data_IF_132754375928
#
_entry.id   IF_132754375928
#
_cell.length_a   1.000
_cell.length_b   1.000
_cell.length_c   1.000
_cell.angle_alpha   90.00
_cell.angle_beta   90.00
_cell.angle_gamma   90.00
#
_symmetry.space_group_name_H-M   'P 1'
#
loop_
_entity.id
_entity.type
_entity.pdbx_description
1 polymer ?
#
# COMPACT_ATOMS: atom_id res chain seq x y z
N UNK A 1 21.85 -7.25 2.62
CA UNK A 1 20.14 -6.99 2.19
C UNK A 1 20.38 -9.14 1.75
N UNK A 2 19.29 -9.67 2.46
CA UNK A 2 19.21 -10.91 1.89
C UNK A 2 18.64 -11.31 0.22
N UNK A 3 19.85 -12.39 -0.67
CA UNK A 3 18.68 -12.11 -1.95
C UNK A 3 17.30 -13.08 -1.77
N UNK A 4 16.06 -12.66 -2.63
CA UNK A 4 15.16 -13.25 -2.48
C UNK A 4 15.41 -14.44 -3.94
N UNK A 5 15.76 -13.96 -4.78
CA UNK A 5 16.03 -14.76 -6.21
C UNK A 5 17.13 -14.55 -6.72
N UNK A 6 18.66 -15.76 -7.03
CA UNK A 6 18.74 -15.62 -8.04
C UNK A 6 18.66 -15.84 -9.40
N UNK A 7 19.12 -16.05 -10.31
CA UNK A 7 18.53 -16.16 -11.94
C UNK A 7 20.25 -16.37 -12.52
N UNK A 8 20.38 -17.82 -12.84
CA UNK A 8 21.33 -18.41 -13.30
C UNK A 8 20.34 -18.43 -15.11
N UNK A 9 21.85 -18.50 -15.83
CA UNK A 9 21.02 -18.08 -17.73
C UNK A 9 22.49 -18.15 -18.60
N UNK A 10 22.04 -18.44 -19.89
CA UNK A 10 23.34 -18.76 -20.55
C UNK A 10 23.29 -17.37 -21.59
N UNK A 11 24.29 -17.02 -21.62
CA UNK A 11 24.54 -15.91 -22.53
C UNK A 11 24.79 -16.60 -24.15
N UNK A 12 23.34 -16.63 -24.39
CA UNK A 12 23.22 -17.22 -26.33
C UNK A 12 23.22 -16.53 -27.02
N UNK A 13 22.33 -15.22 -26.97
CA UNK A 13 22.58 -14.06 -27.55
C UNK A 13 21.60 -12.89 -27.05
N UNK A 14 22.37 -11.77 -27.90
CA UNK A 14 21.92 -10.33 -27.00
C UNK A 14 20.80 -10.31 -26.52
N UNK A 15 19.67 -10.62 -27.62
CA UNK A 15 18.41 -11.36 -27.82
C UNK A 15 17.63 -11.91 -26.10
N UNK A 16 18.37 -12.51 -26.38
CA UNK A 16 18.03 -13.39 -24.75
C UNK A 16 18.46 -12.59 -23.37
N UNK A 17 19.42 -12.34 -23.69
CA UNK A 17 20.17 -11.21 -22.60
C UNK A 17 19.19 -10.15 -22.35
N UNK A 18 18.56 -9.66 -22.93
CA UNK A 18 18.03 -8.59 -22.99
C UNK A 18 16.61 -8.69 -22.21
N UNK A 19 16.35 -9.87 -22.98
CA UNK A 19 14.98 -10.70 -22.47
C UNK A 19 14.84 -11.20 -20.74
N UNK A 20 16.03 -11.64 -20.64
CA UNK A 20 16.37 -12.19 -19.20
C UNK A 20 16.78 -10.63 -17.95
N UNK A 21 17.11 -9.53 -18.54
CA UNK A 21 16.94 -8.23 -17.71
C UNK A 21 15.95 -8.00 -17.73
N UNK A 22 14.89 -8.07 -18.65
CA UNK A 22 13.53 -7.64 -18.67
C UNK A 22 12.63 -8.31 -17.37
N UNK A 23 12.69 -9.33 -17.71
CA UNK A 23 12.42 -10.53 -16.71
C UNK A 23 12.59 -10.41 -14.89
N UNK A 24 13.70 -10.34 -15.13
CA UNK A 24 14.54 -9.82 -13.85
C UNK A 24 13.59 -8.56 -13.22
N UNK A 25 13.61 -7.48 -14.01
CA UNK A 25 13.60 -6.03 -13.83
C UNK A 25 11.95 -6.27 -13.40
N UNK A 26 10.71 -7.04 -14.10
CA UNK A 26 9.26 -6.84 -13.71
C UNK A 26 9.70 -7.77 -11.91
N UNK A 27 10.30 -8.19 -12.18
CA UNK A 27 10.17 -9.40 -10.26
C UNK A 27 11.00 -8.15 -9.68
N UNK A 28 12.09 -7.47 -10.20
CA UNK A 28 11.91 -6.67 -8.80
C UNK A 28 11.56 -5.28 -8.38
N UNK A 29 10.60 -4.62 -9.98
CA UNK A 29 9.24 -3.78 -9.86
C UNK A 29 7.95 -4.94 -8.98
N UNK A 30 7.88 -6.28 -8.83
CA UNK A 30 7.17 -6.97 -7.95
C UNK A 30 7.85 -6.95 -6.57
N UNK A 31 9.09 -6.43 -6.23
CA UNK A 31 9.08 -6.07 -5.04
C UNK A 31 10.50 -7.36 -3.94
N UNK A 32 10.79 -7.80 -4.88
CA UNK A 32 11.58 -8.94 -5.35
C UNK A 32 13.58 -8.42 -5.23
N UNK A 33 14.36 -8.92 -4.31
CA UNK A 33 15.65 -8.50 -4.41
C UNK A 33 16.31 -9.71 -5.33
N UNK A 34 16.56 -9.41 -6.28
CA UNK A 34 16.58 -10.21 -7.84
C UNK A 34 18.37 -10.20 -8.05
N UNK A 35 18.82 -10.98 -7.95
CA UNK A 35 20.05 -11.12 -8.78
C UNK A 35 20.30 -11.79 -10.10
N UNK A 36 20.89 -11.46 -11.03
CA UNK A 36 21.29 -12.20 -12.02
C UNK A 36 22.76 -12.72 -12.65
N UNK A 37 22.77 -13.65 -13.21
CA UNK A 37 24.27 -13.55 -13.58
C UNK A 37 25.09 -13.36 -14.30
N UNK A 38 25.86 -11.99 -13.83
CA UNK A 38 26.35 -11.21 -14.66
C UNK A 38 28.33 -11.70 -14.84
N UNK A 39 28.91 -11.74 -16.16
CA UNK A 39 30.13 -12.37 -16.57
C UNK A 39 30.66 -11.44 -15.70
N UNK A 40 31.36 -11.91 -14.72
CA UNK A 40 32.70 -11.63 -13.84
C UNK A 40 34.15 -12.21 -14.47
N UNK A 41 34.69 -11.40 -14.78
CA UNK A 41 36.31 -11.73 -15.36
C UNK A 41 36.78 -12.58 -14.31
N UNK A 42 36.87 -14.05 -14.84
CA UNK A 42 37.62 -14.94 -14.17
C UNK A 42 38.90 -14.48 -13.68
N UNK A 43 38.77 -14.77 -12.08
CA UNK A 43 40.02 -14.65 -11.62
C UNK A 43 39.84 -14.48 -10.06
N UNK A 44 38.82 -13.83 -9.39
CA UNK A 44 38.57 -13.18 -8.29
C UNK A 44 37.02 -13.32 -8.05
N UNK A 45 36.28 -13.65 -8.20
CA UNK A 45 34.49 -14.00 -7.66
C UNK A 45 33.84 -14.88 -7.52
N UNK A 46 34.55 -16.47 -7.60
CA UNK A 46 33.87 -17.50 -7.72
C UNK A 46 33.12 -17.56 -6.59
N UNK A 47 33.81 -17.03 -5.33
CA UNK A 47 33.27 -17.11 -3.87
C UNK A 47 32.39 -16.15 -3.76
N UNK A 48 32.52 -15.05 -4.14
CA UNK A 48 31.23 -14.40 -4.31
C UNK A 48 29.91 -14.72 -4.86
N UNK A 49 29.93 -15.55 -6.04
CA UNK A 49 28.66 -15.84 -6.63
C UNK A 49 28.36 -16.74 -5.60
N UNK A 50 29.54 -18.11 -5.61
CA UNK A 50 28.73 -19.38 -4.40
C UNK A 50 28.00 -18.94 -3.61
N UNK A 51 28.31 -18.06 -2.62
CA UNK A 51 27.94 -16.79 -1.46
C UNK A 51 26.44 -16.36 -2.28
N UNK A 52 26.42 -16.12 -3.44
CA UNK A 52 25.07 -14.98 -3.56
C UNK A 52 23.98 -16.32 -3.86
N UNK A 53 24.07 -17.32 -4.65
CA UNK A 53 23.41 -18.19 -5.18
C UNK A 53 23.37 -19.11 -3.66
N UNK A 54 24.39 -19.62 -2.70
CA UNK A 54 23.29 -20.58 -1.53
C UNK A 54 22.95 -19.33 -0.55
N UNK A 55 22.94 -17.90 -0.32
CA UNK A 55 22.11 -16.80 0.29
C UNK A 55 21.13 -16.92 -0.13
N UNK A 56 20.55 -16.81 -1.29
CA UNK A 56 19.45 -16.81 -2.14
C UNK A 56 18.05 -17.70 -1.97
N UNK A 57 17.32 -17.16 -1.71
CA UNK A 57 15.86 -17.96 -1.29
C UNK A 57 15.13 -18.86 -2.37
N UNK A 58 15.34 -18.41 -3.22
CA UNK A 58 14.73 -19.04 -4.67
C UNK A 58 16.07 -18.95 -5.73
N UNK A 59 16.07 -19.96 -6.28
CA UNK A 59 17.18 -19.82 -8.02
C UNK A 59 16.26 -20.28 -8.71
N UNK A 60 16.39 -19.73 -9.93
CA UNK A 60 15.51 -19.92 -10.93
C UNK A 60 16.94 -20.38 -12.34
N UNK A 61 16.58 -21.31 -13.14
CA UNK A 61 17.68 -21.44 -14.31
C UNK A 61 16.74 -21.08 -15.47
N UNK A 62 17.04 -20.02 -16.17
CA UNK A 62 16.72 -20.07 -17.88
C UNK A 62 17.28 -20.77 -18.40
N UNK A 63 16.63 -21.82 -19.13
CA UNK A 63 17.52 -22.91 -19.53
C UNK A 63 16.47 -23.09 -21.54
N UNK A 64 17.86 -22.27 -22.33
CA UNK A 64 17.39 -22.57 -23.30
C UNK A 64 18.51 -23.71 -23.96
N UNK A 65 18.75 -23.73 -25.50
CA UNK A 65 18.87 -25.16 -25.53
C UNK A 65 20.43 -25.29 -25.78
N UNK A 66 21.08 -23.83 -25.83
CA UNK A 66 22.17 -23.61 -25.43
C UNK A 66 22.57 -23.72 -23.95
N UNK A 67 22.07 -23.59 -22.99
CA UNK A 67 22.17 -23.46 -21.72
C UNK A 67 22.31 -25.15 -21.68
N UNK A 68 21.47 -26.53 -22.29
CA UNK A 68 21.75 -27.51 -21.91
C UNK A 68 23.10 -28.34 -23.00
N UNK A 69 23.20 -27.66 -23.90
CA UNK A 69 24.47 -27.69 -24.56
C UNK A 69 25.82 -27.77 -23.81
N UNK A 70 25.71 -26.72 -23.56
CA UNK A 70 27.33 -26.22 -22.59
C UNK A 70 27.29 -26.55 -21.35
N UNK A 71 25.74 -27.05 -20.72
CA UNK A 71 26.02 -27.30 -19.30
C UNK A 71 26.61 -29.41 -19.26
N UNK A 72 26.02 -29.76 -20.53
CA UNK A 72 26.27 -31.60 -20.79
C UNK A 72 27.69 -31.28 -21.73
N UNK A 73 28.11 -30.66 -22.45
CA UNK A 73 28.95 -31.07 -23.58
C UNK A 73 30.41 -30.49 -23.55
N UNK A 74 30.25 -28.95 -22.42
CA UNK A 74 31.09 -28.16 -22.49
C UNK A 74 31.41 -27.84 -20.97
N UNK A 75 32.53 -29.14 -20.45
CA UNK A 75 32.86 -28.39 -18.76
C UNK A 75 33.70 -27.49 -18.42
N UNK A 76 34.50 -26.69 -19.58
CA UNK A 76 35.00 -26.21 -19.46
C UNK A 76 34.58 -24.34 -19.25
N UNK A 77 33.28 -24.39 -19.84
CA UNK A 77 31.62 -23.78 -19.55
C UNK A 77 31.61 -23.03 -18.29
N UNK A 78 31.43 -21.67 -18.43
CA UNK A 78 31.00 -20.61 -17.44
C UNK A 78 29.37 -21.29 -16.96
N UNK A 79 28.83 -21.98 -17.63
CA UNK A 79 27.22 -22.74 -17.27
C UNK A 79 27.47 -24.09 -16.59
N UNK A 80 28.40 -24.89 -17.06
CA UNK A 80 29.05 -26.41 -16.28
C UNK A 80 29.64 -26.01 -15.00
N UNK A 81 30.27 -24.68 -14.83
CA UNK A 81 31.02 -24.79 -13.48
C UNK A 81 30.18 -24.33 -12.37
N UNK A 82 29.25 -23.38 -13.01
CA UNK A 82 28.03 -23.16 -12.10
C UNK A 82 26.99 -23.91 -11.66
N UNK A 83 26.29 -24.69 -12.42
CA UNK A 83 26.15 -25.87 -12.48
C UNK A 83 26.43 -26.40 -11.58
N UNK A 84 27.69 -27.42 -11.70
CA UNK A 84 28.51 -27.72 -10.39
C UNK A 84 28.14 -27.28 -8.85
N UNK A 85 27.96 -26.15 -8.60
CA UNK A 85 27.64 -25.58 -7.08
C UNK A 85 26.67 -25.68 -6.99
N UNK A 86 25.59 -25.11 -7.91
CA UNK A 86 24.19 -25.18 -7.86
C UNK A 86 23.48 -26.72 -7.60
N UNK A 87 23.78 -27.55 -8.24
CA UNK A 87 24.00 -28.67 -8.38
C UNK A 87 24.56 -29.63 -6.59
N UNK A 88 25.54 -28.93 -6.18
CA UNK A 88 26.08 -28.91 -5.03
C UNK A 88 25.14 -28.53 -3.47
N UNK A 89 24.43 -27.29 -3.98
CA UNK A 89 24.16 -26.67 -2.95
C UNK A 89 22.14 -27.20 -2.81
N UNK A 90 21.58 -27.78 -4.54
CA UNK A 90 20.34 -28.69 -4.15
C UNK A 90 20.65 -29.49 -3.01
N UNK A 91 21.15 -30.29 -3.01
CA UNK A 91 21.56 -31.62 -1.85
C UNK A 91 21.23 -30.88 -0.49
N UNK A 92 21.38 -29.79 -0.15
CA UNK A 92 21.34 -29.59 0.98
C UNK A 92 20.05 -28.67 1.21
N UNK A 93 18.96 -28.70 0.40
CA UNK A 93 18.00 -27.48 0.09
C UNK A 93 17.19 -27.97 0.01
N UNK A 94 15.44 -27.35 0.40
CA UNK A 94 14.34 -28.00 -0.36
C UNK A 94 14.09 -28.09 -1.97
N UNK A 95 13.46 -29.16 -1.95
CA UNK A 95 12.83 -29.31 -3.64
C UNK A 95 12.49 -28.33 -4.15
N UNK A 96 11.32 -27.35 -3.67
CA UNK A 96 11.02 -26.19 -4.07
C UNK A 96 12.18 -24.91 -4.27
N UNK A 97 13.44 -25.35 -3.63
CA UNK A 97 14.38 -24.38 -3.82
C UNK A 97 15.08 -23.69 -5.10
N UNK A 98 14.73 -24.37 -6.10
CA UNK A 98 15.21 -24.17 -7.38
C UNK A 98 13.79 -24.81 -8.36
N UNK A 99 13.84 -24.12 -9.74
CA UNK A 99 12.98 -23.91 -10.93
C UNK A 99 13.49 -23.55 -11.52
N UNK A 100 12.43 -23.84 -13.21
CA UNK A 100 13.42 -24.42 -14.20
C UNK A 100 12.28 -22.76 -15.54
N UNK A 101 13.05 -21.93 -15.76
CA UNK A 101 12.11 -21.62 -17.07
C UNK A 101 12.83 -22.03 -18.24
N UNK A 102 11.47 -22.47 -19.23
CA UNK A 102 12.42 -22.86 -20.69
C UNK A 102 12.07 -21.68 -21.39
N UNK A 103 13.08 -21.30 -22.39
CA UNK A 103 13.05 -20.35 -23.14
C UNK A 103 13.29 -20.88 -24.85
N UNK A 104 13.07 -20.90 -25.55
CA UNK A 104 13.18 -21.35 -26.84
C UNK A 104 14.23 -22.67 -26.76
N UNK A 105 13.66 -23.64 -26.02
CA UNK A 105 13.66 -24.95 -25.59
C UNK A 105 12.37 -26.14 -25.50
N UNK A 106 12.01 -26.09 -26.82
CA UNK A 106 10.29 -26.90 -26.57
C UNK A 106 10.22 -28.19 -26.49
N UNK A 107 11.36 -29.16 -26.08
CA UNK A 107 11.20 -30.07 -25.76
C UNK A 107 11.41 -30.25 -24.14
N UNK A 108 11.12 -28.96 -23.51
CA UNK A 108 11.81 -29.10 -22.03
C UNK A 108 13.09 -29.73 -21.73
N UNK A 109 13.79 -29.47 -22.63
CA UNK A 109 15.22 -30.32 -22.38
C UNK A 109 16.15 -29.63 -20.91
N UNK A 110 16.04 -30.59 -19.83
CA UNK A 110 17.37 -30.65 -18.90
C UNK A 110 18.37 -30.89 -18.87
N UNK A 111 19.61 -30.12 -17.99
CA UNK A 111 20.98 -30.71 -17.71
C UNK A 111 20.82 -31.79 -17.11
N UNK A 112 21.53 -32.60 -17.52
CA UNK A 112 21.82 -33.80 -17.55
C UNK A 112 21.25 -34.18 -15.77
N UNK A 113 22.42 -33.68 -15.00
CA UNK A 113 21.96 -33.75 -13.52
C UNK A 113 20.81 -33.08 -12.96
N UNK A 114 20.33 -32.66 -13.42
CA UNK A 114 18.48 -31.96 -13.02
C UNK A 114 18.25 -32.63 -13.08
N UNK A 115 17.98 -33.75 -14.27
CA UNK A 115 16.40 -34.66 -14.76
C UNK A 115 16.30 -35.85 -13.80
N UNK A 116 17.08 -36.22 -12.88
CA UNK A 116 16.97 -36.64 -11.45
C UNK A 116 16.24 -36.10 -10.29
N UNK A 117 16.15 -34.83 -10.56
CA UNK A 117 15.97 -33.54 -9.33
C UNK A 117 14.40 -33.35 -9.73
N UNK A 118 13.76 -33.62 -10.86
CA UNK A 118 12.06 -33.04 -11.57
C UNK A 118 11.99 -32.08 -11.14
N UNK A 119 12.70 -30.52 -11.09
CA UNK A 119 12.29 -29.53 -10.65
C UNK A 119 11.27 -28.89 -11.47
N UNK A 120 10.19 -27.89 -10.75
CA UNK A 120 8.93 -27.35 -10.98
C UNK A 120 9.44 -26.81 -12.24
N UNK A 121 8.79 -26.68 -13.55
CA UNK A 121 9.01 -26.01 -14.82
C UNK A 121 8.17 -25.39 -15.35
N UNK A 122 8.47 -23.98 -15.87
CA UNK A 122 7.56 -22.93 -16.33
C UNK A 122 8.24 -22.71 -17.62
N UNK A 123 7.25 -23.09 -18.73
CA UNK A 123 7.09 -22.90 -20.31
C UNK A 123 6.96 -21.73 -20.51
N UNK A 124 7.90 -20.97 -21.12
CA UNK A 124 7.75 -19.18 -21.95
C UNK A 124 8.52 -19.54 -23.36
N UNK A 125 8.11 -20.65 -23.96
CA UNK A 125 8.46 -21.19 -24.95
C UNK A 125 7.37 -20.12 -26.12
N UNK A 126 7.83 -20.01 -27.18
CA UNK A 126 6.51 -19.15 -27.77
C UNK A 126 6.53 -19.95 -29.08
N UNK A 127 5.39 -19.70 -29.77
CA UNK A 127 4.90 -20.39 -30.86
C UNK A 127 4.30 -19.38 -32.06
N UNK A 128 5.31 -19.13 -32.97
CA UNK A 128 4.81 -17.66 -33.81
C UNK A 128 3.45 -18.48 -34.26
N UNK A 129 3.43 -19.61 -35.33
CA UNK A 129 2.11 -20.04 -36.03
C UNK A 129 0.98 -19.83 -35.24
N UNK A 130 1.06 -20.55 -33.91
CA UNK A 130 -0.01 -20.50 -32.99
C UNK A 130 -0.52 -19.17 -32.65
N UNK A 131 0.44 -17.76 -32.48
CA UNK A 131 0.30 -17.09 -31.65
C UNK A 131 0.47 -16.91 -30.46
N UNK A 132 0.95 -17.98 -30.21
CA UNK A 132 1.14 -18.39 -28.49
C UNK A 132 2.15 -17.82 -27.94
N UNK A 133 2.19 -16.89 -26.91
CA UNK A 133 3.06 -15.95 -26.58
C UNK A 133 2.82 -16.38 -24.57
N UNK A 134 4.64 -16.44 -23.96
CA UNK A 134 3.83 -16.83 -22.33
C UNK A 134 3.41 -15.10 -22.46
N UNK A 135 2.79 -14.66 -21.23
CA UNK A 135 2.39 -13.35 -20.89
C UNK A 135 1.90 -13.59 -18.96
N UNK A 136 1.08 -12.74 -18.84
CA UNK A 136 0.88 -12.96 -17.42
C UNK A 136 0.47 -14.00 -16.96
N UNK A 137 -0.18 -14.98 -16.98
CA UNK A 137 0.04 -16.56 -16.61
C UNK A 137 1.09 -17.16 -16.00
N UNK A 138 2.49 -17.30 -16.64
CA UNK A 138 3.31 -17.74 -16.53
C UNK A 138 4.04 -17.11 -16.10
N UNK A 139 3.91 -15.78 -15.86
CA UNK A 139 4.53 -14.52 -14.71
C UNK A 139 4.19 -15.13 -13.34
N UNK A 140 2.68 -15.06 -13.13
CA UNK A 140 1.75 -15.39 -11.99
C UNK A 140 2.31 -16.39 -11.60
N UNK A 141 2.32 -17.58 -12.17
CA UNK A 141 2.57 -18.95 -11.71
C UNK A 141 4.36 -18.76 -11.17
N UNK A 142 5.40 -18.09 -11.99
CA UNK A 142 6.32 -18.16 -11.18
C UNK A 142 6.11 -17.00 -9.58
N UNK A 143 5.50 -16.25 -9.53
CA UNK A 143 5.11 -15.22 -8.38
C UNK A 143 4.47 -16.32 -7.42
N UNK A 144 3.65 -17.33 -7.71
CA UNK A 144 2.97 -18.34 -7.06
C UNK A 144 3.91 -19.30 -6.12
N UNK A 145 5.16 -19.60 -7.04
CA UNK A 145 6.03 -20.29 -6.68
C UNK A 145 7.01 -19.96 -5.50
N UNK A 146 7.36 -18.39 -5.85
CA UNK A 146 8.14 -18.13 -4.77
C UNK A 146 7.84 -17.30 -3.57
N UNK A 147 6.09 -17.38 -3.55
CA UNK A 147 5.42 -17.31 -2.51
C UNK A 147 4.93 -18.35 -1.91
N UNK A 148 4.94 -19.51 -2.31
CA UNK A 148 4.58 -20.83 -2.38
C UNK A 148 3.12 -21.46 -2.07
N UNK A 149 2.40 -20.35 -3.17
CA UNK A 149 1.41 -20.62 -3.19
C UNK A 149 0.69 -21.67 -3.92
N UNK A 150 0.00 -22.45 -3.98
CA UNK A 150 -1.13 -23.43 -4.29
C UNK A 150 -1.28 -22.83 -5.91
N UNK A 151 -0.29 -24.07 -6.99
CA UNK A 151 -0.97 -23.53 -8.48
C UNK A 151 -2.07 -23.66 -8.94
N UNK A 152 -3.22 -24.29 -7.77
CA UNK A 152 -4.34 -24.15 -8.18
C UNK A 152 -4.94 -23.10 -7.96
N UNK A 153 -6.00 -22.54 -9.04
CA UNK A 153 -6.61 -21.43 -8.91
C UNK A 153 -7.87 -21.29 -8.32
N UNK A 154 -8.17 -22.26 -8.17
CA UNK A 154 -9.82 -22.45 -8.15
C UNK A 154 -10.39 -21.97 -6.66
N UNK A 155 -9.49 -21.52 -5.74
CA UNK A 155 -9.93 -20.80 -4.48
C UNK A 155 -8.89 -19.13 -4.70
N UNK A 156 -8.12 -18.99 -5.64
CA UNK A 156 -7.16 -17.58 -5.40
C UNK A 156 -7.89 -16.90 -6.50
N UNK A 157 -7.75 -15.58 -5.45
CA UNK A 157 -8.34 -14.01 -5.45
C UNK A 157 -7.66 -13.21 -6.94
N UNK A 158 -8.11 -13.36 -8.07
CA UNK A 158 -7.41 -12.56 -8.59
C UNK A 158 -6.57 -11.32 -8.48
N UNK A 159 -5.98 -10.80 -9.21
CA UNK A 159 -5.04 -9.51 -8.44
C UNK A 159 -5.89 -8.24 -8.67
N UNK A 160 -6.60 -8.50 -9.85
CA UNK A 160 -7.30 -7.22 -9.99
C UNK A 160 -8.33 -6.70 -8.74
N UNK A 161 -8.99 -8.05 -8.35
CA UNK A 161 -10.14 -8.22 -7.35
C UNK A 161 -9.37 -7.67 -5.58
N UNK A 162 -7.88 -7.76 -5.44
CA UNK A 162 -7.05 -7.70 -4.54
C UNK A 162 -6.89 -6.25 -4.65
N UNK A 163 -6.16 -5.39 -6.26
CA UNK A 163 -6.20 -3.89 -6.14
C UNK A 163 -7.42 -3.09 -5.81
N UNK A 164 -8.74 -3.97 -6.13
CA UNK A 164 -9.83 -3.08 -6.13
C UNK A 164 -10.17 -3.03 -4.20
N UNK A 165 -9.93 -4.01 -3.55
CA UNK A 165 -10.29 -3.81 -2.22
C UNK A 165 -8.99 -3.15 -1.78
N UNK A 166 -7.92 -3.43 -1.84
CA UNK A 166 -6.67 -2.41 -1.29
C UNK A 166 -6.95 -0.84 -1.47
N UNK A 167 -7.81 -0.68 -2.71
CA UNK A 167 -8.05 0.78 -3.30
C UNK A 167 -9.58 1.52 -2.33
N UNK A 168 -9.92 0.51 -2.12
CA UNK A 168 -11.64 0.73 -1.56
C UNK A 168 -10.82 1.42 0.10
N UNK A 169 -9.71 0.51 0.49
CA UNK A 169 -8.98 0.55 1.92
C UNK A 169 -8.17 1.88 2.08
N UNK A 170 -7.60 2.16 1.04
CA UNK A 170 -6.64 3.01 1.23
C UNK A 170 -7.53 4.29 1.14
N UNK A 171 -8.80 4.51 0.62
CA UNK A 171 -9.78 5.37 0.21
C UNK A 171 -10.52 6.15 1.71
N UNK A 172 -11.06 4.82 2.71
CA UNK A 172 -11.47 5.00 3.30
C UNK A 172 -10.68 5.27 4.42
N UNK A 173 -9.40 4.63 4.08
CA UNK A 173 -7.98 5.55 5.29
C UNK A 173 -7.82 6.83 5.28
N UNK A 174 -7.79 7.46 3.95
CA UNK A 174 -8.16 8.60 3.98
C UNK A 174 -9.00 9.63 4.45
N UNK A 175 -9.94 8.83 3.85
CA UNK A 175 -11.01 9.46 4.72
C UNK A 175 -11.04 9.16 6.24
N UNK A 176 -10.60 8.74 6.90
CA UNK A 176 -10.32 8.59 8.49
C UNK A 176 -9.05 9.60 8.77
N UNK A 177 -8.19 9.83 7.59
CA UNK A 177 -7.16 10.62 8.68
C UNK A 177 -7.56 11.79 9.10
N UNK A 178 -7.00 11.68 10.56
CA UNK A 178 -7.46 13.16 11.47
C UNK A 178 -6.91 14.42 10.72
N UNK A 179 -5.59 14.20 10.20
CA UNK A 179 -4.93 15.70 9.41
C UNK A 179 -5.90 16.36 8.47
N UNK A 180 -6.69 15.73 8.10
CA UNK A 180 -8.08 16.39 7.37
C UNK A 180 -8.73 17.48 8.37
N UNK A 181 -8.75 16.69 9.47
CA UNK A 181 -9.90 17.94 10.34
C UNK A 181 -9.13 18.68 11.58
N UNK A 182 -8.64 19.22 11.27
CA UNK A 182 -7.68 20.04 11.85
C UNK A 182 -7.28 21.13 11.38
N UNK A 183 -7.35 22.91 11.75
CA UNK A 183 -6.99 23.65 11.67
C UNK A 183 -6.16 24.94 12.53
N UNK A 184 -4.96 25.33 12.50
CA UNK A 184 -4.07 25.80 13.66
C UNK A 184 -4.55 27.48 13.92
N UNK A 185 -5.54 27.84 13.13
CA UNK A 185 -5.80 28.99 12.85
C UNK A 185 -6.83 29.69 13.87
N UNK A 186 -6.39 30.29 14.57
CA UNK A 186 -7.77 31.17 15.56
C UNK A 186 -8.70 31.81 15.27
N UNK A 187 -9.31 31.84 13.93
CA UNK A 187 -10.25 32.26 13.20
C UNK A 187 -10.01 31.45 11.91
N UNK A 188 -11.77 31.05 11.52
CA UNK A 188 -11.50 30.66 10.16
C UNK A 188 -13.07 30.32 10.00
N UNK A 189 -13.52 30.06 8.93
CA UNK A 189 -14.49 29.78 7.98
C UNK A 189 -14.05 27.80 7.39
N UNK A 190 -15.11 26.95 8.27
CA UNK A 190 -15.26 25.28 7.89
C UNK A 190 -16.26 24.83 7.41
N UNK A 191 -15.78 23.97 6.18
CA UNK A 191 -17.77 23.12 5.96
C UNK A 191 -16.64 21.67 6.59
N UNK A 192 -16.99 21.06 7.53
CA UNK A 192 -17.21 19.44 7.95
C UNK A 192 -18.37 19.27 8.13
N UNK A 193 -17.68 17.75 6.93
CA UNK A 193 -18.92 16.52 7.25
C UNK A 193 -18.87 15.71 8.75
N UNK A 194 -19.56 16.30 9.28
CA UNK A 194 -19.42 15.38 11.02
C UNK A 194 -19.85 14.14 11.13
N UNK A 195 -19.67 12.81 10.16
CA UNK A 195 -19.91 11.67 9.60
C UNK A 195 -18.66 11.15 9.69
N UNK A 196 -17.73 11.78 9.07
CA UNK A 196 -16.41 11.54 8.34
C UNK A 196 -15.18 11.42 9.30
N UNK A 197 -15.21 12.66 10.58
CA UNK A 197 -14.82 12.06 11.68
C UNK A 197 -15.17 12.26 12.97
N UNK A 198 -14.97 12.23 14.31
CA UNK A 198 -15.62 12.12 15.25
C UNK A 198 -15.58 13.72 15.75
N UNK A 199 -14.41 14.87 15.48
CA UNK A 199 -14.81 16.28 15.79
C UNK A 199 -13.78 17.19 14.88
N UNK A 200 -14.07 18.68 14.61
CA UNK A 200 -13.17 18.80 14.10
C UNK A 200 -12.65 19.54 15.03
N UNK A 201 -10.78 19.32 14.46
CA UNK A 201 -9.98 20.60 15.66
C UNK A 201 -9.77 22.01 15.07
N UNK A 202 -9.78 22.91 15.96
CA UNK A 202 -9.38 24.28 15.69
C UNK A 202 -7.97 24.73 16.77
N UNK A 203 -7.79 25.76 16.57
CA UNK A 203 -6.28 26.25 16.91
C UNK A 203 -5.41 25.34 17.87
N UNK A 204 -4.59 25.60 18.29
CA UNK A 204 -3.37 25.00 18.54
C UNK A 204 -2.66 25.81 20.46
N UNK A 205 -2.17 24.34 20.77
CA UNK A 205 -1.48 24.50 21.90
C UNK A 205 -2.84 24.76 22.62
N UNK A 206 -2.47 25.69 23.86
CA UNK A 206 -3.68 26.34 24.83
C UNK A 206 -5.03 26.53 24.26
N UNK A 207 -4.57 27.01 22.95
CA UNK A 207 -6.33 27.99 22.50
C UNK A 207 -6.27 26.32 21.09
N UNK A 208 -6.16 24.95 21.78
CA UNK A 208 -7.34 24.03 20.91
C UNK A 208 -8.50 23.79 21.50
N UNK A 209 -9.14 23.48 20.57
CA UNK A 209 -10.74 22.80 20.64
C UNK A 209 -11.05 21.74 19.84
N UNK A 210 -11.91 20.68 20.57
CA UNK A 210 -11.78 19.47 19.62
C UNK A 210 -13.66 20.04 19.57
N UNK A 211 -13.93 20.31 18.73
CA UNK A 211 -15.50 20.22 18.36
C UNK A 211 -16.21 19.12 17.65
N UNK A 212 -17.17 18.50 18.62
CA UNK A 212 -18.19 17.31 17.88
C UNK A 212 -19.60 17.83 17.80
N UNK A 213 -19.86 17.96 16.70
CA UNK A 213 -21.15 18.05 15.82
C UNK A 213 -21.96 17.00 15.72
N UNK A 214 -23.30 17.32 15.93
CA UNK A 214 -24.35 15.69 15.72
C UNK A 214 -25.65 16.68 15.46
N UNK A 215 -26.07 16.27 13.81
CA UNK A 215 -27.52 16.22 13.37
C UNK A 215 -28.57 16.24 14.37
N UNK A 216 -29.31 16.96 15.21
CA UNK A 216 -30.31 16.56 15.21
C UNK A 216 -32.13 16.57 15.26
N UNK A 217 -31.79 17.36 14.01
CA UNK A 217 -32.89 17.12 12.79
C UNK A 217 -32.43 17.93 11.58
N UNK A 218 -32.81 18.42 10.54
CA UNK A 218 -32.76 18.95 9.30
C UNK A 218 -32.42 20.13 9.50
N UNK A 219 -33.11 21.06 10.35
CA UNK A 219 -32.19 22.34 11.12
C UNK A 219 -31.34 22.17 11.84
N UNK A 220 -31.30 21.46 12.95
CA UNK A 220 -30.60 22.02 14.01
C UNK A 220 -29.39 21.09 14.21
N UNK A 221 -28.31 21.61 14.40
CA UNK A 221 -26.88 20.49 15.19
C UNK A 221 -27.19 20.68 16.49
N UNK A 222 -26.63 19.74 17.09
CA UNK A 222 -25.59 19.93 18.66
C UNK A 222 -24.15 20.02 18.47
N UNK A 223 -23.84 20.44 19.31
CA UNK A 223 -21.86 21.02 19.99
C UNK A 223 -21.98 20.71 21.40
N UNK A 224 -21.25 19.04 21.57
CA UNK A 224 -21.05 18.42 22.82
C UNK A 224 -19.98 18.90 23.56
N UNK A 225 -20.03 19.29 25.21
CA UNK A 225 -18.82 19.51 25.46
C UNK A 225 -18.37 18.35 25.83
N UNK A 226 -18.38 16.60 25.77
CA UNK A 226 -17.49 15.65 26.22
C UNK A 226 -16.36 15.26 25.56
N UNK A 227 -15.75 16.33 24.49
CA UNK A 227 -14.82 16.15 23.82
C UNK A 227 -13.97 17.20 24.17
N UNK A 228 -13.35 17.14 25.24
CA UNK A 228 -12.14 18.49 26.00
C UNK A 228 -12.66 19.65 26.02
N UNK A 229 -14.07 19.98 26.38
CA UNK A 229 -14.82 21.11 26.57
C UNK A 229 -15.11 21.55 27.84
N UNK A 230 -14.81 22.63 28.87
CA UNK A 230 -15.51 22.48 30.21
C UNK A 230 -17.03 22.51 30.01
N UNK A 231 -17.70 23.89 29.13
CA UNK A 231 -18.53 24.74 29.20
C UNK A 231 -19.11 24.97 27.64
N UNK A 232 -20.13 24.73 27.31
CA UNK A 232 -20.77 25.14 25.68
C UNK A 232 -22.33 26.03 26.42
N UNK A 233 -22.67 26.75 25.80
CA UNK A 233 -23.86 27.81 25.94
C UNK A 233 -24.35 28.44 24.44
N UNK A 234 -25.37 28.83 24.38
CA UNK A 234 -26.35 29.69 23.37
C UNK A 234 -26.14 31.55 23.64
N UNK A 235 -25.56 31.44 22.23
CA UNK A 235 -25.12 33.54 22.74
C UNK A 235 -26.58 34.07 22.45
N UNK A 236 -27.06 35.09 22.91
CA UNK A 236 -28.32 36.19 22.39
C UNK A 236 -27.33 36.53 20.73
N UNK A 237 -28.69 37.10 20.18
CA UNK A 237 -28.79 37.87 18.64
C UNK A 237 -27.61 38.94 19.20
N UNK A 238 -27.97 39.36 20.26
CA UNK A 238 -27.44 40.92 20.47
C UNK A 238 -26.09 41.30 21.27
N UNK A 239 -25.42 39.52 21.26
CA UNK A 239 -24.45 40.30 22.08
C UNK A 239 -23.11 40.50 21.39
N UNK A 240 -22.63 41.69 22.04
CA UNK A 240 -21.43 42.70 21.19
C UNK A 240 -20.58 42.04 21.75
N UNK A 241 -20.14 42.03 22.68
CA UNK A 241 -18.65 41.59 23.13
C UNK A 241 -18.71 40.11 23.86
N UNK A 242 -17.95 39.01 23.80
CA UNK A 242 -17.77 37.51 23.95
C UNK A 242 -17.22 37.18 25.32
N UNK A 243 -16.49 38.78 26.42
CA UNK A 243 -16.02 38.37 27.42
C UNK A 243 -17.03 38.93 28.78
N UNK A 244 -18.33 38.98 28.35
CA UNK A 244 -19.47 39.51 29.44
C UNK A 244 -20.08 38.75 30.21
N UNK A 245 -19.71 36.90 29.90
CA UNK A 245 -20.94 35.55 30.30
C UNK A 245 -20.92 35.01 31.52
N UNK A 246 -20.41 35.63 32.35
CA UNK A 246 -20.37 35.01 33.97
C UNK A 246 -22.50 34.11 34.36
N UNK A 247 -23.66 35.28 33.66
CA UNK A 247 -24.92 35.03 33.79
C UNK A 247 -24.84 33.89 32.75
N UNK A 248 -24.61 33.53 31.74
CA UNK A 248 -25.26 32.68 30.78
C UNK A 248 -24.22 31.57 30.35
N UNK A 249 -23.54 31.15 31.31
CA UNK A 249 -22.69 29.74 31.63
C UNK A 249 -23.55 28.59 31.63
N UNK A 250 -23.78 28.04 31.16
CA UNK A 250 -24.47 26.72 30.95
C UNK A 250 -23.19 25.62 31.89
N UNK A 251 -24.27 24.45 32.30
CA UNK A 251 -23.78 23.65 32.45
C UNK A 251 -24.61 22.30 31.83
N UNK A 252 -24.81 22.85 30.85
CA UNK A 252 -25.80 21.93 30.21
C UNK A 252 -24.04 21.08 28.91
N UNK A 253 -24.82 20.07 28.98
CA UNK A 253 -23.74 18.79 27.89
C UNK A 253 -23.90 19.19 26.56
N UNK A 254 -24.94 19.90 26.21
CA UNK A 254 -24.69 19.93 24.52
C UNK A 254 -25.45 21.27 25.01
N UNK A 255 -25.30 22.26 23.65
CA UNK A 255 -25.90 23.31 22.75
C UNK A 255 -26.67 22.75 21.63
N UNK A 256 -27.59 23.63 21.12
CA UNK A 256 -28.51 23.13 19.71
C UNK A 256 -28.61 24.50 18.98
N UNK A 257 -28.15 24.39 17.90
CA UNK A 257 -27.73 25.75 17.05
C UNK A 257 -28.47 25.78 15.76
N UNK A 258 -29.41 26.44 15.47
CA UNK A 258 -29.77 26.70 14.31
C UNK A 258 -28.92 27.38 13.32
N UNK A 259 -28.92 27.77 12.19
CA UNK A 259 -28.28 28.53 11.03
C UNK A 259 -28.49 29.95 11.03
N UNK A 260 -27.43 30.27 11.26
CA UNK A 260 -26.91 31.95 11.49
C UNK A 260 -27.26 32.24 13.44
N UNK A 261 -27.52 31.38 14.29
CA UNK A 261 -26.94 30.91 15.47
C UNK A 261 -25.78 30.90 16.11
N UNK A 262 -25.14 31.06 17.28
CA UNK A 262 -23.97 31.49 17.95
C UNK A 262 -23.64 30.91 19.45
N UNK A 263 -22.85 30.20 19.23
CA UNK A 263 -22.26 29.63 20.49
C UNK A 263 -21.07 29.99 20.75
N UNK A 264 -21.19 30.11 22.26
CA UNK A 264 -19.24 30.00 22.76
C UNK A 264 -19.41 28.96 23.79
N UNK A 265 -17.86 28.32 23.55
CA UNK A 265 -17.48 27.11 23.96
C UNK A 265 -16.09 27.48 24.83
N UNK A 266 -15.96 26.98 25.74
CA UNK A 266 -14.97 26.84 26.79
C UNK A 266 -13.76 25.59 26.87
N UNK A 267 -12.77 25.48 26.87
CA UNK A 267 -11.75 24.32 26.68
C UNK A 267 -11.16 24.61 28.17
N UNK A 268 -10.40 23.65 29.11
CA UNK A 268 -9.87 23.32 29.74
C UNK A 268 -9.10 24.28 30.52
N UNK A 269 -8.36 25.21 29.54
CA UNK A 269 -7.76 26.52 29.94
C UNK A 269 -8.38 27.41 29.74
N UNK A 270 -9.62 27.38 30.26
CA UNK A 270 -10.63 28.58 30.15
C UNK A 270 -10.44 29.81 28.92
N UNK A 271 -9.95 28.87 27.52
CA UNK A 271 -10.19 30.10 26.73
C UNK A 271 -11.71 30.02 26.33
N UNK A 272 -11.66 30.95 25.45
CA UNK A 272 -13.18 30.60 24.99
C UNK A 272 -12.91 30.95 23.73
N UNK A 273 -14.05 30.17 22.63
CA UNK A 273 -14.35 30.34 21.33
C UNK A 273 -15.74 30.55 21.11
N UNK A 274 -15.93 31.69 20.00
CA UNK A 274 -17.38 31.84 19.82
C UNK A 274 -17.29 31.12 18.29
N UNK A 275 -18.20 30.50 18.21
CA UNK A 275 -18.67 29.55 16.69
C UNK A 275 -20.32 30.10 16.40
N UNK A 276 -19.79 30.44 15.19
CA UNK A 276 -21.65 30.73 14.47
C UNK A 276 -22.06 29.14 13.38
N UNK A 277 -22.86 28.83 13.25
CA UNK A 277 -22.90 27.88 12.31
C UNK A 277 -23.79 28.72 11.06
N UNK A 278 -23.44 28.97 10.47
CA UNK A 278 -23.46 29.65 8.41
C UNK A 278 -24.49 29.26 8.03
N UNK A 279 -24.45 27.70 7.66
CA UNK A 279 -25.18 26.65 7.58
C UNK A 279 -24.80 24.67 7.68
N UNK A 280 -26.02 24.70 8.06
CA UNK A 280 -26.28 23.10 8.26
C UNK A 280 -27.17 22.43 7.03
N UNK A 281 -26.53 21.05 6.71
CA UNK A 281 -27.19 20.22 5.59
C UNK A 281 -26.87 18.78 6.13
N UNK A 282 -28.37 18.69 6.37
CA UNK A 282 -28.40 17.06 6.41
C UNK A 282 -28.20 15.91 5.44
N UNK A 283 -27.86 14.96 5.74
CA UNK A 283 -27.60 13.85 5.11
C UNK A 283 -28.71 13.84 3.95
N UNK A 284 -28.68 13.23 2.73
CA UNK A 284 -29.65 13.21 2.05
C UNK A 284 -29.20 11.68 1.59
N UNK A 285 -30.37 10.63 1.38
CA UNK A 285 -29.93 9.58 0.51
C UNK A 285 -30.95 9.07 -0.59
N UNK A 286 -32.12 10.14 -1.15
CA UNK A 286 -33.44 9.19 -1.95
C UNK A 286 -32.93 9.18 -3.21
N UNK A 287 -32.15 10.44 -3.51
CA UNK A 287 -32.26 10.92 -5.34
C UNK A 287 -30.97 11.06 -5.84
N UNK A 288 -29.69 11.25 -5.13
CA UNK A 288 -28.46 11.81 -4.93
C UNK A 288 -27.87 11.55 -3.56
N UNK A 289 -26.82 11.04 -3.57
CA UNK A 289 -26.10 10.80 -1.98
C UNK A 289 -25.62 12.15 -1.80
N UNK A 290 -26.06 12.83 -0.83
CA UNK A 290 -25.27 14.05 -0.21
C UNK A 290 -25.12 13.55 1.25
N UNK A 291 -23.89 14.23 1.73
CA UNK A 291 -23.32 13.57 2.71
C UNK A 291 -23.81 14.70 3.62
N UNK A 292 -24.02 14.47 4.95
CA UNK A 292 -24.41 15.62 6.29
C UNK A 292 -23.21 16.59 6.62
N UNK A 293 -23.48 17.89 6.15
CA UNK A 293 -22.07 18.79 6.76
C UNK A 293 -22.98 19.76 7.52
N UNK A 294 -21.63 20.41 8.34
CA UNK A 294 -21.73 21.67 8.78
C UNK A 294 -21.10 23.10 8.31
N UNK A 295 -21.16 23.94 7.82
CA UNK A 295 -20.53 25.20 7.57
C UNK A 295 -20.52 26.32 9.37
N UNK A 296 -19.11 26.44 9.37
CA UNK A 296 -19.51 27.07 10.61
C UNK A 296 -18.05 28.06 10.57
N UNK A 297 -18.40 29.38 11.17
CA UNK A 297 -17.11 30.42 11.45
C UNK A 297 -16.70 29.75 12.85
N UNK A 298 -15.66 30.72 13.18
CA UNK A 298 -15.09 30.84 15.00
C UNK A 298 -13.97 31.97 14.90
N UNK A 299 -14.20 31.52 15.97
CA UNK A 299 -12.90 32.91 16.44
C UNK A 299 -12.57 32.35 18.23
N UNK A 300 -11.31 32.37 18.05
CA UNK A 300 -10.58 32.11 19.38
C UNK A 300 -10.12 33.35 20.16
N UNK A 301 -10.88 33.34 21.45
CA UNK A 301 -10.31 34.86 22.24
C UNK A 301 -9.32 34.01 23.16
N UNK A 302 -7.89 34.45 22.43
CA UNK A 302 -7.00 34.27 23.19
C UNK A 302 -6.73 35.87 23.85
N UNK A 303 -6.08 36.20 24.96
CA UNK A 303 -5.42 37.50 25.36
C UNK A 303 -4.46 37.18 25.11
N UNK A 304 -4.04 38.41 24.32
CA UNK A 304 -2.63 38.57 23.89
C UNK A 304 -1.77 39.22 24.91
#
# INVERSE_FOLDING_TARGET
MKTDLFISYAWTCDAHRAWVRLFASHLHLAGYVVKIDEAVKYGSSLTGFMREVIEAEHVILIVDENYVERANNNPASGVAIENKWISEALEHKAETWLSVIFVKNSEHKLPDWLVKHNPKGFDFNYCVEKGDFPGTAQIEAIWRWIEGLPADKMHALDQSTLRERAARLEHISNLRDPANYITPALKGNVTFCYNDNLYYTVGYGDCHFDIMFEAANIDLIRIYKDYELEAVWLLPKLCLDPSDYKPLMGTSRYVELEAGQKAALMNSAGILCVITIEKIQPEVREDEYVKGYVTFSYVILHEC
#
